data_IF_059066914583
#
_entry.id   IF_059066914583
#
_cell.length_a   1.000
_cell.length_b   1.000
_cell.length_c   1.000
_cell.angle_alpha   90.00
_cell.angle_beta   90.00
_cell.angle_gamma   90.00
#
_symmetry.space_group_name_H-M   'P 1'
#
loop_
_entity.id
_entity.type
_entity.pdbx_description
1 polymer ?
#
# COMPACT_ATOMS: atom_id res chain seq x y z
N UNK A 1 27.66 -22.74 17.51
CA UNK A 1 27.04 -21.09 17.42
C UNK A 1 26.91 -20.98 16.00
N UNK A 2 27.83 -21.14 14.63
CA UNK A 2 28.28 -20.91 13.74
C UNK A 2 26.73 -21.48 12.60
N UNK A 3 25.98 -22.64 13.25
CA UNK A 3 25.81 -23.38 11.88
C UNK A 3 23.92 -22.65 12.57
N UNK A 4 23.21 -22.16 13.42
CA UNK A 4 21.94 -21.96 13.67
C UNK A 4 21.72 -19.77 13.34
N UNK A 5 22.65 -19.39 13.40
CA UNK A 5 23.17 -18.26 12.65
C UNK A 5 22.97 -18.43 11.04
N UNK A 6 23.81 -19.41 10.66
CA UNK A 6 23.12 -19.11 9.28
C UNK A 6 22.21 -19.94 8.29
N UNK A 7 21.39 -20.84 9.71
CA UNK A 7 20.04 -21.09 9.59
C UNK A 7 18.63 -20.13 9.42
N UNK A 8 18.99 -19.54 10.26
CA UNK A 8 18.18 -18.21 10.19
C UNK A 8 18.42 -17.20 9.24
N UNK A 9 19.85 -16.71 9.44
CA UNK A 9 20.07 -15.92 7.77
C UNK A 9 19.29 -16.53 6.88
N UNK A 10 20.04 -17.52 6.40
CA UNK A 10 19.67 -18.08 5.01
C UNK A 10 17.93 -18.31 4.65
N UNK A 11 17.21 -18.73 5.39
CA UNK A 11 16.07 -18.66 5.17
C UNK A 11 14.83 -17.25 5.54
N UNK A 12 15.81 -16.24 6.15
CA UNK A 12 15.12 -14.92 5.82
C UNK A 12 15.94 -13.56 5.83
N UNK A 13 17.14 -14.44 4.45
CA UNK A 13 17.74 -13.47 3.62
C UNK A 13 17.39 -12.17 2.81
N UNK A 14 16.28 -12.47 2.88
CA UNK A 14 15.26 -11.37 1.73
C UNK A 14 14.41 -9.79 2.97
N UNK A 15 14.26 -10.84 4.19
CA UNK A 15 13.89 -9.91 4.97
C UNK A 15 14.53 -9.29 5.74
N UNK A 16 16.13 -9.37 5.71
CA UNK A 16 17.37 -8.64 5.94
C UNK A 16 17.62 -7.18 4.83
N UNK A 17 17.54 -8.34 3.55
CA UNK A 17 17.41 -6.85 2.58
C UNK A 17 16.59 -5.96 2.83
N UNK A 18 15.24 -6.38 2.79
CA UNK A 18 14.38 -5.28 2.61
C UNK A 18 14.38 -4.26 4.33
N UNK A 19 14.93 -4.80 5.07
CA UNK A 19 14.80 -4.15 6.20
C UNK A 19 16.39 -3.13 5.84
N UNK A 20 17.57 -3.33 5.45
CA UNK A 20 18.40 -2.85 4.77
C UNK A 20 17.93 -1.73 3.92
N UNK A 21 17.23 -1.83 3.25
CA UNK A 21 16.46 -0.98 1.97
C UNK A 21 15.75 0.17 3.02
N UNK A 22 14.71 -0.12 3.46
CA UNK A 22 14.12 0.34 4.61
C UNK A 22 14.52 1.42 5.37
N UNK A 23 15.81 1.00 5.99
CA UNK A 23 16.53 1.96 6.65
C UNK A 23 17.20 2.70 5.79
N UNK A 24 17.59 2.57 4.65
CA UNK A 24 18.29 3.14 3.81
C UNK A 24 17.45 4.30 3.31
N UNK A 25 16.49 3.90 2.87
CA UNK A 25 15.06 4.79 2.51
C UNK A 25 14.85 5.53 3.82
N UNK A 26 14.78 4.99 4.63
CA UNK A 26 14.47 5.90 6.36
C UNK A 26 15.33 6.92 6.43
N UNK A 27 16.40 6.41 6.25
CA UNK A 27 18.11 7.61 6.36
C UNK A 27 18.01 8.82 5.09
N UNK A 28 17.20 8.55 4.08
CA UNK A 28 17.09 9.72 2.85
C UNK A 28 16.20 9.68 3.61
N UNK A 29 15.12 9.60 3.86
CA UNK A 29 14.11 10.75 4.18
C UNK A 29 14.59 12.03 5.50
N UNK A 30 15.29 11.58 6.31
CA UNK A 30 16.21 12.19 7.40
C UNK A 30 17.01 13.29 6.34
N UNK A 31 17.62 12.99 5.78
CA UNK A 31 18.06 13.76 4.76
C UNK A 31 17.38 15.14 3.98
N UNK A 32 15.94 14.48 3.65
CA UNK A 32 15.11 15.58 2.96
C UNK A 32 14.48 16.18 4.19
N UNK A 33 13.95 15.75 5.04
CA UNK A 33 13.72 16.46 6.31
C UNK A 33 13.86 17.42 6.39
N UNK A 34 15.59 17.22 6.60
CA UNK A 34 16.81 18.34 7.06
C UNK A 34 16.70 19.80 6.09
N UNK A 35 16.70 19.20 4.97
CA UNK A 35 16.77 20.14 3.57
C UNK A 35 15.38 20.64 3.31
N UNK A 36 14.02 20.05 3.29
CA UNK A 36 12.75 20.97 3.97
C UNK A 36 12.98 21.98 4.97
N UNK A 37 13.27 21.67 5.99
CA UNK A 37 13.39 22.05 7.24
C UNK A 37 14.19 23.88 7.09
N UNK A 38 15.31 23.60 6.53
CA UNK A 38 15.92 24.79 5.83
C UNK A 38 15.58 25.73 4.71
N UNK A 39 15.53 25.31 4.37
CA UNK A 39 14.55 25.54 2.73
C UNK A 39 13.38 26.59 3.54
N UNK A 40 12.45 26.32 4.29
CA UNK A 40 11.53 26.67 5.05
C UNK A 40 11.97 28.09 5.96
N UNK A 41 12.73 27.50 6.47
CA UNK A 41 13.35 28.61 7.30
C UNK A 41 13.91 29.82 7.06
N UNK A 42 14.53 29.20 5.80
CA UNK A 42 15.10 30.34 4.49
C UNK A 42 14.18 31.20 3.48
N UNK A 43 12.90 30.87 3.71
CA UNK A 43 12.21 31.30 2.52
C UNK A 43 11.09 32.08 3.51
N UNK A 44 10.66 31.87 4.56
CA UNK A 44 9.36 32.08 5.48
C UNK A 44 10.12 32.69 6.87
N UNK A 45 9.22 33.12 8.21
CA UNK A 45 9.72 33.93 9.18
C UNK A 45 10.91 32.90 9.84
N UNK A 46 11.42 33.47 10.70
CA UNK A 46 12.00 33.11 12.14
C UNK A 46 11.36 32.22 12.78
N UNK A 47 11.92 31.02 12.79
CA UNK A 47 11.47 29.91 13.28
C UNK A 47 10.57 30.29 14.71
N UNK A 48 11.26 30.74 15.73
CA UNK A 48 10.70 31.49 16.88
C UNK A 48 9.68 33.13 16.91
N UNK A 49 9.31 32.80 15.49
CA UNK A 49 8.35 33.96 15.57
C UNK A 49 6.96 33.17 15.87
N UNK A 50 6.04 34.48 16.40
CA UNK A 50 4.71 33.31 16.63
C UNK A 50 3.63 33.67 15.25
N UNK A 51 3.03 32.42 15.21
CA UNK A 51 1.77 31.94 13.78
C UNK A 51 0.58 32.76 14.86
N UNK A 52 0.15 31.85 15.78
CA UNK A 52 -0.83 32.50 16.38
C UNK A 52 -0.72 31.91 18.04
N UNK A 53 -1.13 32.83 18.43
CA UNK A 53 -1.53 32.46 20.15
C UNK A 53 -2.43 31.37 20.43
N UNK A 54 -2.57 30.37 20.97
CA UNK A 54 -3.52 29.51 21.77
C UNK A 54 -4.54 30.29 22.65
N UNK A 55 -5.47 30.28 22.29
CA UNK A 55 -6.62 31.30 23.31
C UNK A 55 -6.97 30.28 24.75
N UNK A 56 -6.83 31.27 25.52
CA UNK A 56 -6.14 30.71 27.04
C UNK A 56 -5.74 29.95 27.00
N UNK A 57 -4.05 29.78 26.61
CA UNK A 57 -3.29 29.21 27.23
C UNK A 57 -2.03 30.10 26.83
N UNK A 58 -0.97 30.07 27.51
CA UNK A 58 0.52 30.95 27.47
C UNK A 58 0.96 30.27 26.08
N UNK A 59 0.42 29.43 25.55
CA UNK A 59 0.82 28.75 24.51
C UNK A 59 1.37 29.03 23.07
N UNK A 60 2.16 29.13 22.61
CA UNK A 60 2.28 30.10 20.97
C UNK A 60 2.46 28.76 19.39
N UNK A 61 1.82 28.96 18.64
CA UNK A 61 2.29 27.94 17.71
C UNK A 61 3.09 29.08 17.02
N UNK A 62 4.37 28.61 16.91
CA UNK A 62 5.51 28.85 16.19
C UNK A 62 5.85 28.86 14.69
N UNK A 63 6.35 29.35 13.96
CA UNK A 63 6.57 28.60 12.76
C UNK A 63 7.75 27.79 12.61
N UNK A 64 8.14 27.51 14.12
CA UNK A 64 9.23 26.02 13.88
C UNK A 64 8.39 24.78 13.90
N UNK A 65 7.27 24.84 14.59
CA UNK A 65 5.91 23.82 14.41
C UNK A 65 5.68 23.82 12.75
N UNK A 66 5.79 24.93 12.13
CA UNK A 66 4.51 24.42 11.12
C UNK A 66 6.20 23.85 10.09
N UNK A 67 7.14 24.55 10.18
CA UNK A 67 8.56 23.86 9.26
C UNK A 67 8.61 22.37 9.95
N UNK A 68 8.44 21.98 11.10
CA UNK A 68 8.72 20.26 11.24
C UNK A 68 7.66 19.58 10.38
N UNK A 69 6.69 20.32 10.70
CA UNK A 69 5.69 19.42 10.84
C UNK A 69 5.39 19.08 9.11
N UNK A 70 5.86 20.46 8.11
CA UNK A 70 5.83 20.17 6.98
C UNK A 70 6.79 19.48 6.51
N UNK A 71 8.26 19.14 7.08
CA UNK A 71 9.57 18.41 6.43
C UNK A 71 8.85 17.11 6.94
N UNK A 72 8.20 16.51 8.02
CA UNK A 72 7.96 15.18 8.40
C UNK A 72 7.25 15.10 7.46
N UNK A 73 5.77 15.50 6.85
CA UNK A 73 5.17 15.18 5.74
C UNK A 73 5.89 14.59 4.68
N UNK A 74 6.79 15.79 3.77
CA UNK A 74 7.28 15.59 2.69
C UNK A 74 8.31 14.26 2.81
N UNK A 75 9.02 14.45 3.91
CA UNK A 75 9.82 12.93 4.16
C UNK A 75 9.24 12.21 4.76
N UNK A 76 8.19 11.96 4.93
CA UNK A 76 7.27 10.49 4.85
C UNK A 76 6.63 10.17 3.92
N UNK A 77 6.11 11.10 2.81
CA UNK A 77 6.14 11.01 1.65
C UNK A 77 6.98 10.60 1.24
N UNK A 78 7.76 11.21 0.94
CA UNK A 78 8.99 10.58 0.16
C UNK A 78 9.66 9.26 0.78
N UNK A 79 9.82 8.67 1.86
CA UNK A 79 10.12 7.46 2.33
C UNK A 79 8.91 6.40 1.97
N UNK A 80 7.58 6.91 1.86
CA UNK A 80 6.54 5.88 1.28
C UNK A 80 6.62 5.55 -0.14
N UNK A 81 6.94 6.88 -1.14
CA UNK A 81 7.33 6.60 -2.44
C UNK A 81 8.15 5.70 -2.92
N UNK A 82 9.22 5.96 -1.85
CA UNK A 82 10.30 4.54 -2.04
C UNK A 82 10.36 3.12 -1.28
N UNK A 83 9.50 3.36 -0.47
CA UNK A 83 9.25 1.94 -0.42
C UNK A 83 8.34 1.32 -1.17
N UNK A 84 7.33 1.70 -1.39
CA UNK A 84 6.12 1.73 -1.85
C UNK A 84 7.30 0.82 -3.46
N UNK A 85 8.00 1.92 -4.18
CA UNK A 85 8.25 1.65 -5.41
C UNK A 85 9.53 0.42 -5.71
N UNK A 86 10.20 0.58 -4.14
CA UNK A 86 11.79 -0.39 -4.45
C UNK A 86 11.79 -1.38 -3.31
N UNK A 87 11.23 -1.18 -1.87
CA UNK A 87 11.84 -1.62 -1.10
C UNK A 87 10.50 -2.93 -0.54
N UNK A 88 9.45 -2.37 -1.23
CA UNK A 88 8.33 -3.45 -0.83
C UNK A 88 7.45 -4.03 -2.85
N UNK A 89 8.06 -2.47 -3.81
CA UNK A 89 7.51 -2.95 -5.17
C UNK A 89 5.80 -3.44 -4.76
N UNK A 90 4.67 -2.69 -4.17
CA UNK A 90 3.43 -3.08 -4.28
C UNK A 90 2.61 -2.29 -4.58
N UNK A 91 3.50 -0.79 -5.93
CA UNK A 91 2.69 0.03 -6.46
C UNK A 91 1.49 -0.64 -7.10
N UNK A 92 1.94 -2.14 -7.85
CA UNK A 92 1.07 -2.30 -9.03
C UNK A 92 -0.22 -3.33 -7.95
N UNK A 93 -0.64 -3.38 -7.04
CA UNK A 93 -1.20 -4.62 -6.52
C UNK A 93 -2.42 -3.48 -5.15
N UNK A 94 -2.30 -2.81 -4.65
CA UNK A 94 -3.23 -2.01 -3.97
C UNK A 94 -3.22 -0.12 -4.26
N UNK A 95 -3.77 0.24 -3.71
CA UNK A 95 -3.95 1.65 -4.26
C UNK A 95 -3.11 2.70 -3.05
N UNK A 96 -3.44 3.76 -3.75
CA UNK A 96 -2.07 4.84 -2.79
C UNK A 96 -2.47 4.91 -1.72
N UNK A 97 -3.97 5.28 -1.50
CA UNK A 97 -4.17 5.97 -0.14
C UNK A 97 -4.18 5.10 1.07
N UNK A 98 -4.88 3.49 0.31
CA UNK A 98 -5.08 2.70 1.48
C UNK A 98 -3.57 2.47 1.97
N UNK A 99 -2.67 2.68 1.18
CA UNK A 99 -1.26 2.26 2.07
C UNK A 99 -0.78 3.50 2.95
N UNK A 100 -0.74 4.82 2.47
CA UNK A 100 -0.47 5.58 2.90
C UNK A 100 -0.87 6.36 4.06
N UNK A 101 -2.34 6.31 4.34
CA UNK A 101 -2.51 6.52 5.59
C UNK A 101 -2.02 5.34 6.37
N UNK A 102 -1.88 4.24 6.38
CA UNK A 102 -1.09 3.19 7.73
C UNK A 102 0.33 3.50 7.93
N UNK A 103 0.69 3.60 6.72
CA UNK A 103 2.61 4.60 6.13
C UNK A 103 2.90 5.62 7.22
N UNK A 104 1.68 6.76 7.04
CA UNK A 104 1.91 7.44 7.93
C UNK A 104 1.36 7.62 9.49
N UNK A 105 0.53 6.76 9.32
CA UNK A 105 0.00 6.47 10.73
C UNK A 105 1.87 5.51 11.75
N UNK A 106 1.83 4.69 11.10
CA UNK A 106 3.13 4.10 11.63
C UNK A 106 4.51 5.41 11.86
N UNK A 107 4.93 5.80 10.99
CA UNK A 107 5.53 6.53 10.87
C UNK A 107 5.41 7.65 12.52
N UNK A 108 3.91 8.81 12.22
CA UNK A 108 3.89 9.46 13.41
C UNK A 108 4.26 8.86 14.87
N UNK A 109 3.37 7.46 14.83
CA UNK A 109 3.48 6.32 16.54
C UNK A 109 5.18 6.72 16.36
N UNK A 110 5.92 6.00 15.22
CA UNK A 110 6.95 6.10 15.37
C UNK A 110 8.14 7.22 16.00
N UNK A 111 7.42 8.34 15.65
CA UNK A 111 8.35 9.62 16.18
C UNK A 111 7.90 9.37 17.91
N UNK A 112 6.41 9.54 18.03
CA UNK A 112 6.40 9.70 19.57
C UNK A 112 6.90 8.91 20.37
N UNK A 113 7.28 7.94 19.78
CA UNK A 113 8.09 6.66 20.54
C UNK A 113 9.34 7.27 20.67
N UNK A 114 10.08 7.55 19.63
CA UNK A 114 11.72 8.13 19.63
C UNK A 114 11.58 8.89 20.71
N UNK A 115 10.65 9.79 20.33
CA UNK A 115 10.64 11.44 21.40
C UNK A 115 10.46 10.79 23.06
N UNK A 116 9.60 9.72 23.15
CA UNK A 116 9.65 8.79 24.63
C UNK A 116 10.64 8.25 25.10
N UNK A 117 11.66 7.75 24.26
CA UNK A 117 12.55 7.04 24.75
C UNK A 117 13.87 8.26 24.99
N UNK A 118 13.79 9.33 24.23
CA UNK A 118 14.80 10.39 24.20
C UNK A 118 14.78 11.24 25.41
N UNK A 119 13.77 11.22 25.75
CA UNK A 119 13.10 11.88 27.13
C UNK A 119 13.18 10.71 28.22
N UNK A 120 13.18 9.73 28.40
CA UNK A 120 13.40 8.48 29.45
C UNK A 120 14.81 8.57 29.06
N UNK A 121 15.66 9.19 28.78
CA UNK A 121 17.40 8.16 28.42
C UNK A 121 17.66 9.91 28.55
N UNK A 122 17.46 11.27 28.68
CA UNK A 122 17.51 12.73 28.74
C UNK A 122 17.45 12.97 30.27
N UNK A 123 16.44 12.67 30.70
CA UNK A 123 15.68 12.73 31.98
C UNK A 123 16.25 12.07 33.21
N UNK A 124 17.08 12.85 34.06
CA UNK A 124 17.96 12.52 35.08
C UNK A 124 17.38 11.69 36.54
N UNK A 125 16.11 11.91 36.61
CA UNK A 125 14.91 11.30 37.24
C UNK A 125 14.26 10.01 36.20
N UNK A 126 15.01 9.54 35.24
CA UNK A 126 13.69 8.87 34.60
C UNK A 126 15.25 7.27 34.97
N UNK A 127 14.66 5.77 35.01
CA UNK A 127 14.92 4.64 35.22
C UNK A 127 15.68 4.51 34.19
N UNK A 128 15.90 4.97 32.74
CA UNK A 128 16.05 4.75 31.66
C UNK A 128 17.45 5.61 31.15
N UNK A 129 17.52 6.79 32.60
CA UNK A 129 18.82 7.87 32.49
C UNK A 129 20.13 7.49 32.13
N UNK A 130 20.90 7.68 30.74
CA UNK A 130 22.29 7.07 30.35
C UNK A 130 22.89 7.97 31.35
N UNK A 131 24.19 7.26 32.25
CA UNK A 131 24.56 7.85 33.36
C UNK A 131 26.05 7.50 33.11
N UNK A 132 26.45 9.20 33.02
CA UNK A 132 28.04 9.32 33.08
C UNK A 132 28.77 8.54 31.69
N UNK A 133 30.30 8.62 31.65
CA UNK A 133 31.05 8.69 30.50
C UNK A 133 31.04 7.06 29.97
N UNK A 134 30.54 7.18 28.11
CA UNK A 134 30.90 7.68 27.57
C UNK A 134 29.53 8.82 27.17
N UNK A 135 28.65 9.00 27.89
CA UNK A 135 27.53 9.67 27.19
C UNK A 135 27.34 11.01 28.58
N UNK A 136 28.23 12.07 28.19
CA UNK A 136 28.87 13.09 29.22
C UNK A 136 27.68 14.48 28.76
N UNK A 137 26.97 15.08 29.32
CA UNK A 137 26.32 16.62 29.21
C UNK A 137 27.47 17.35 28.80
N UNK A 138 27.48 18.22 27.58
CA UNK A 138 28.35 19.10 27.77
C UNK A 138 29.88 19.00 26.50
N UNK A 139 30.00 17.74 25.75
CA UNK A 139 30.66 17.27 24.76
C UNK A 139 30.06 17.47 23.42
N UNK A 140 31.10 18.48 22.87
CA UNK A 140 30.70 18.68 21.50
C UNK A 140 31.17 17.49 20.37
N UNK A 141 31.24 16.28 20.66
CA UNK A 141 31.72 15.39 19.89
C UNK A 141 30.89 13.98 20.18
N UNK A 142 31.36 13.03 19.46
CA UNK A 142 30.69 11.77 19.77
C UNK A 142 30.56 11.06 21.27
N UNK A 143 30.71 11.94 22.02
CA UNK A 143 30.12 11.75 23.75
C UNK A 143 29.23 12.10 24.12
N UNK A 144 28.68 12.79 23.09
CA UNK A 144 27.69 13.56 23.47
C UNK A 144 26.20 12.48 23.92
N UNK A 145 25.81 12.97 25.00
CA UNK A 145 24.58 12.49 25.55
C UNK A 145 23.09 12.59 24.17
N UNK A 146 23.04 13.69 23.98
CA UNK A 146 21.49 13.67 22.68
C UNK A 146 21.73 13.08 21.80
N UNK A 147 22.83 13.10 21.05
CA UNK A 147 23.47 12.02 20.21
C UNK A 147 23.40 10.18 19.72
N UNK A 148 23.30 9.76 21.65
CA UNK A 148 23.31 8.38 21.80
C UNK A 148 21.91 8.40 21.97
N UNK A 149 21.17 9.02 23.08
CA UNK A 149 20.20 8.94 22.70
C UNK A 149 19.33 8.71 21.71
N UNK A 150 19.24 9.63 20.81
CA UNK A 150 18.63 9.78 19.57
C UNK A 150 19.13 8.57 18.58
N UNK A 151 20.70 7.87 18.42
CA UNK A 151 20.84 7.14 17.81
C UNK A 151 20.43 5.66 18.25
N UNK A 152 20.17 5.56 19.68
CA UNK A 152 19.46 4.09 20.36
C UNK A 152 17.73 4.10 19.94
N UNK A 153 17.18 5.24 19.87
CA UNK A 153 15.90 5.49 19.55
C UNK A 153 15.71 4.66 18.45
N UNK A 154 16.62 5.67 17.18
CA UNK A 154 16.41 5.03 15.49
C UNK A 154 16.76 3.84 15.63
N UNK A 155 17.82 2.93 16.52
CA UNK A 155 18.22 1.43 16.19
C UNK A 155 17.01 0.30 17.08
N UNK A 156 15.61 1.06 17.90
CA UNK A 156 15.25 0.63 18.50
C UNK A 156 13.74 0.74 17.11
N UNK A 157 13.40 1.94 16.67
CA UNK A 157 12.35 1.73 16.33
C UNK A 157 12.20 1.84 14.84
N UNK A 158 13.25 1.88 13.85
CA UNK A 158 13.54 1.79 12.40
C UNK A 158 13.22 0.17 12.81
N UNK A 159 13.53 -0.81 13.09
CA UNK A 159 13.34 -2.30 13.34
C UNK A 159 11.73 -2.68 13.58
N UNK A 160 11.19 -1.83 14.37
CA UNK A 160 9.52 -2.04 14.86
C UNK A 160 8.92 -1.47 13.55
N UNK A 161 8.80 -0.24 13.24
CA UNK A 161 8.27 0.45 11.75
C UNK A 161 8.55 -0.41 10.66
N UNK A 162 9.20 -1.04 10.39
CA UNK A 162 10.00 -2.09 9.44
C UNK A 162 8.56 -3.14 9.48
N UNK A 163 8.90 -3.96 10.45
CA UNK A 163 8.25 -4.93 10.75
C UNK A 163 6.07 -4.57 10.60
N UNK A 164 5.94 -3.07 11.34
CA UNK A 164 4.66 -3.14 11.48
C UNK A 164 4.07 -2.60 10.03
N UNK A 165 4.84 -1.67 8.82
CA UNK A 165 4.83 -1.31 7.51
C UNK A 165 4.55 -2.92 6.76
N UNK A 166 5.38 -3.78 7.00
CA UNK A 166 5.99 -5.21 6.44
C UNK A 166 3.81 -6.25 6.33
N UNK A 167 4.13 -6.11 7.67
CA UNK A 167 2.79 -7.08 8.13
C UNK A 167 0.89 -6.05 7.98
N UNK A 168 1.42 -4.93 8.55
CA UNK A 168 -0.06 -4.23 8.06
C UNK A 168 -0.10 -3.50 7.08
N UNK A 169 0.70 -2.44 6.57
CA UNK A 169 1.03 -1.03 5.81
C UNK A 169 0.89 -1.67 4.41
N UNK A 170 1.94 -2.96 3.81
CA UNK A 170 2.28 -3.84 3.20
C UNK A 170 1.88 -5.40 2.48
N UNK A 171 0.60 -5.66 3.72
CA UNK A 171 0.19 -6.96 3.91
C UNK A 171 -1.23 -7.42 3.63
N UNK A 172 -1.59 -6.39 2.67
CA UNK A 172 -3.04 -5.96 2.20
C UNK A 172 -3.10 -6.92 0.93
N UNK A 173 -1.43 -7.48 0.12
CA UNK A 173 -1.82 -8.10 -0.99
C UNK A 173 -1.20 -9.31 -0.85
N UNK A 174 -1.70 -10.11 1.00
CA UNK A 174 -2.30 -11.49 0.91
C UNK A 174 -3.51 -12.04 0.63
N UNK A 175 -4.54 -10.99 1.34
CA UNK A 175 -6.12 -11.69 0.91
C UNK A 175 -6.65 -11.82 0.04
N UNK A 176 -6.43 -11.33 -1.09
CA UNK A 176 -7.08 -11.17 -2.52
C UNK A 176 -6.56 -12.92 -3.10
N UNK A 177 -5.13 -13.02 -3.30
CA UNK A 177 -5.38 -14.47 -3.93
C UNK A 177 -6.16 -15.93 -3.45
N UNK A 178 -6.56 -15.71 -1.91
CA UNK A 178 -7.01 -16.72 -1.17
C UNK A 178 -8.75 -17.06 -1.86
N UNK A 179 -9.33 -15.80 -2.21
CA UNK A 179 -10.61 -15.82 -3.02
C UNK A 179 -11.09 -16.16 -4.43
N UNK A 180 -9.58 -16.06 -5.40
CA UNK A 180 -9.45 -17.04 -6.85
C UNK A 180 -8.91 -18.39 -6.94
N UNK A 181 -8.41 -18.87 -5.40
CA UNK A 181 -7.99 -20.24 -5.70
C UNK A 181 -9.46 -21.18 -4.95
N UNK A 182 -10.46 -20.55 -4.32
CA UNK A 182 -11.29 -21.18 -3.30
C UNK A 182 -12.72 -21.07 -4.82
N UNK A 183 -12.73 -19.88 -5.85
CA UNK A 183 -13.76 -20.29 -6.86
C UNK A 183 -13.90 -21.16 -7.61
N UNK A 184 -15.06 -22.16 -7.45
CA UNK A 184 -15.03 -23.59 -8.60
C UNK A 184 -14.79 -22.87 -9.94
N UNK A 185 -13.83 -23.46 -10.85
CA UNK A 185 -13.20 -23.49 -12.02
C UNK A 185 -14.64 -23.03 -12.67
N UNK A 186 -14.92 -21.51 -13.15
CA UNK A 186 -15.97 -21.36 -14.00
C UNK A 186 -16.12 -22.35 -15.08
N UNK A 187 -16.87 -23.10 -15.28
CA UNK A 187 -16.62 -23.80 -16.86
C UNK A 187 -16.44 -22.73 -17.72
N UNK A 188 -15.65 -22.84 -18.80
CA UNK A 188 -14.99 -22.17 -19.63
C UNK A 188 -15.81 -22.02 -20.89
N UNK A 189 -17.21 -21.69 -20.72
CA UNK A 189 -18.34 -21.78 -21.95
C UNK A 189 -17.31 -21.35 -23.11
N UNK A 190 -16.70 -21.82 -23.83
CA UNK A 190 -16.22 -21.12 -24.76
C UNK A 190 -17.23 -20.29 -25.92
N UNK A 191 -17.58 -19.01 -25.91
CA UNK A 191 -17.76 -18.42 -27.34
C UNK A 191 -17.69 -19.30 -28.28
N UNK A 192 -19.19 -20.35 -28.90
CA UNK A 192 -18.91 -20.54 -30.16
C UNK A 192 -19.50 -19.44 -30.47
N UNK A 193 -18.54 -18.64 -31.31
CA UNK A 193 -18.94 -18.01 -32.29
C UNK A 193 -18.97 -18.74 -34.06
N UNK A 194 -19.97 -19.39 -33.55
CA UNK A 194 -20.02 -20.41 -34.69
C UNK A 194 -19.91 -19.56 -36.46
N UNK A 195 -18.63 -19.90 -37.50
CA UNK A 195 -18.67 -19.39 -38.66
C UNK A 195 -20.19 -19.26 -39.46
N UNK A 196 -20.50 -18.56 -39.55
CA UNK A 196 -21.66 -18.21 -41.06
C UNK A 196 -21.29 -18.84 -42.48
N UNK A 197 -22.10 -19.91 -41.85
CA UNK A 197 -22.24 -20.89 -43.13
C UNK A 197 -24.02 -20.82 -43.62
N UNK A 198 -24.17 -20.27 -44.53
CA UNK A 198 -25.52 -19.91 -45.23
C UNK A 198 -25.44 -20.97 -46.17
N UNK A 199 -24.57 -21.82 -46.68
CA UNK A 199 -24.94 -22.23 -48.12
C UNK A 199 -24.80 -23.74 -48.01
N UNK A 200 -25.02 -24.34 -46.62
CA UNK A 200 -24.97 -26.05 -46.93
C UNK A 200 -26.53 -26.43 -46.82
N UNK A 201 -27.17 -25.44 -46.32
CA UNK A 201 -28.96 -25.78 -45.63
C UNK A 201 -29.63 -25.75 -46.94
N UNK A 202 -29.02 -25.16 -48.18
CA UNK A 202 -30.00 -24.96 -49.43
C UNK A 202 -29.76 -26.65 -50.60
N UNK A 203 -28.25 -26.75 -50.46
CA UNK A 203 -27.56 -28.49 -50.76
C UNK A 203 -28.23 -29.50 -50.56
N UNK A 204 -29.06 -29.66 -48.79
CA UNK A 204 -28.95 -30.48 -48.17
C UNK A 204 -30.89 -30.87 -48.54
N UNK A 205 -31.43 -29.58 -48.75
CA UNK A 205 -32.07 -29.13 -49.17
C UNK A 205 -33.15 -29.78 -50.65
N UNK A 206 -32.08 -29.66 -51.38
CA UNK A 206 -32.10 -29.73 -52.72
C UNK A 206 -32.00 -31.58 -52.96
N UNK A 207 -30.57 -32.38 -51.97
CA UNK A 207 -30.46 -33.85 -52.01
C UNK A 207 -31.36 -34.55 -51.65
N UNK A 208 -32.22 -34.43 -51.04
CA UNK A 208 -33.27 -34.56 -50.13
C UNK A 208 -34.89 -34.81 -51.19
N UNK A 209 -35.28 -33.62 -51.78
CA UNK A 209 -35.78 -33.90 -52.80
C UNK A 209 -35.78 -34.52 -53.81
N UNK A 210 -34.64 -34.75 -54.34
CA UNK A 210 -34.31 -35.86 -55.57
C UNK A 210 -34.34 -37.26 -55.27
N UNK A 211 -34.04 -37.27 -54.09
CA UNK A 211 -34.32 -39.20 -53.37
C UNK A 211 -35.46 -39.63 -53.32
N UNK A 212 -36.63 -38.80 -53.60
CA UNK A 212 -37.88 -39.73 -53.08
C UNK A 212 -38.95 -39.43 -54.49
N UNK A 213 -39.10 -39.96 -55.27
CA UNK A 213 -39.72 -39.41 -56.45
C UNK A 213 -41.50 -39.71 -56.80
N UNK A 214 -41.91 -40.78 -55.82
CA UNK A 214 -43.21 -41.28 -55.92
C UNK A 214 -44.37 -40.94 -54.41
N UNK A 215 -44.38 -40.09 -54.23
CA UNK A 215 -46.36 -40.25 -53.53
C UNK A 215 -46.83 -38.87 -54.36
N UNK A 216 -47.31 -39.32 -55.41
CA UNK A 216 -49.10 -38.64 -55.60
C UNK A 216 -50.32 -38.84 -55.41
N UNK A 217 -50.73 -38.09 -55.21
CA UNK A 217 -51.93 -38.18 -55.06
C UNK A 217 -53.01 -38.95 -53.79
N UNK A 218 -53.60 -37.83 -53.18
CA UNK A 218 -54.93 -38.36 -53.07
C UNK A 218 -55.31 -36.65 -52.22
N UNK A 219 -56.59 -35.75 -52.24
CA UNK A 219 -57.53 -35.66 -52.38
C UNK A 219 -58.71 -35.98 -52.88
N UNK A 220 -60.08 -36.20 -52.52
CA UNK A 220 -60.66 -34.71 -51.14
C UNK A 220 -61.48 -35.20 -50.93
N UNK A 221 -62.21 -34.61 -50.16
CA UNK A 221 -63.81 -34.27 -49.31
C UNK A 221 -63.65 -34.40 -47.96
N UNK A 222 -64.65 -33.37 -47.26
CA UNK A 222 -65.89 -32.00 -47.68
C UNK A 222 -65.92 -31.32 -46.59
N UNK A 223 -66.35 -30.00 -46.65
CA UNK A 223 -67.68 -29.30 -46.90
C UNK A 223 -68.31 -29.14 -45.36
N UNK A 224 -68.53 -27.95 -45.19
CA UNK A 224 -69.76 -27.39 -44.89
C UNK A 224 -69.41 -25.34 -44.26
N UNK A 225 -69.80 -24.39 -45.21
CA UNK A 225 -70.77 -23.89 -44.60
C UNK A 225 -70.77 -23.08 -43.68
N UNK A 226 -71.22 -21.60 -43.60
CA UNK A 226 -71.37 -21.04 -44.31
C UNK A 226 -71.55 -19.58 -43.46
N UNK A 227 -71.36 -17.73 -44.12
CA UNK A 227 -71.80 -16.58 -43.80
C UNK A 227 -72.29 -16.41 -42.39
N UNK A 228 -71.84 -15.17 -41.67
CA UNK A 228 -72.74 -14.32 -41.55
C UNK A 228 -71.37 -12.64 -41.18
N UNK A 229 -71.96 -11.72 -41.94
CA UNK A 229 -72.22 -10.37 -41.63
C UNK A 229 -71.47 -10.14 -40.57
N UNK A 230 -70.94 -8.27 -40.97
CA UNK A 230 -71.14 -7.45 -40.49
C UNK A 230 -71.59 -6.82 -38.22
N UNK A 231 -71.03 -6.42 -37.98
CA UNK A 231 -71.16 -5.16 -37.20
C UNK A 231 -70.24 -4.24 -36.66
N UNK A 232 -69.80 -2.61 -36.49
CA UNK A 232 -69.47 -1.94 -36.00
C UNK A 232 -67.86 -1.93 -35.53
#
# INVERSE_FOLDING_TARGET
MKRAARYVFVRHRHNWIQLIRFGLVGGSGVVVNNIIFVLANKIWSHPNDVVFAIPFTDFNVRWQLIYSTLAFLIANLWNFMLNRHWTFNSAKHASWLREYWPFLLVGFGAQLVTMLIETLMINPTSPLYLPGPPFTEGSTGLTNRYYWAHLIAILITVPITFVLNKLWTFSAVRGRKRHDEHAPPVPMVAPVVAPEVEDEAEEALAEQAAAHPDRRHSEPVGAHHDDESSRR
#
